data_IF_872663315934
#
_entry.id   IF_872663315934
#
_cell.length_a   1.000
_cell.length_b   1.000
_cell.length_c   1.000
_cell.angle_alpha   90.00
_cell.angle_beta   90.00
_cell.angle_gamma   90.00
#
_symmetry.space_group_name_H-M   'P 1'
#
loop_
_entity.id
_entity.type
_entity.pdbx_description
1 polymer ?
#
# COMPACT_ATOMS: atom_id res chain seq x y z
N UNK A 1 25.12 0.53 -48.26
CA UNK A 1 23.80 0.74 -48.31
C UNK A 1 23.74 1.27 -46.79
N UNK A 2 23.50 2.18 -46.74
CA UNK A 2 23.18 2.69 -45.04
C UNK A 2 21.67 2.47 -44.20
N UNK A 3 21.32 1.85 -43.67
CA UNK A 3 20.16 1.15 -43.04
C UNK A 3 19.55 2.53 -42.45
N UNK A 4 18.59 3.58 -43.06
CA UNK A 4 17.79 4.27 -42.28
C UNK A 4 16.67 4.19 -41.92
N UNK A 5 16.82 3.87 -41.14
CA UNK A 5 14.94 3.36 -39.80
C UNK A 5 14.50 4.70 -39.34
N UNK A 6 13.19 4.70 -40.39
CA UNK A 6 12.32 5.40 -39.70
C UNK A 6 11.86 5.67 -38.27
N UNK A 7 12.18 6.69 -37.37
CA UNK A 7 11.63 6.88 -36.22
C UNK A 7 10.05 7.69 -36.74
N UNK A 8 8.87 6.52 -35.98
CA UNK A 8 7.87 6.84 -35.93
C UNK A 8 7.51 7.99 -34.74
N UNK A 9 7.31 9.46 -34.04
CA UNK A 9 7.01 9.90 -33.14
C UNK A 9 5.90 10.64 -33.81
N UNK A 10 5.21 11.03 -32.78
CA UNK A 10 4.08 12.15 -33.14
C UNK A 10 4.34 13.74 -33.30
N UNK A 11 3.66 14.23 -33.71
CA UNK A 11 4.19 15.49 -34.39
C UNK A 11 4.20 16.58 -33.72
N UNK A 12 5.18 17.43 -33.82
CA UNK A 12 5.04 18.72 -33.02
C UNK A 12 4.26 19.79 -33.33
N UNK A 13 3.41 19.38 -34.77
CA UNK A 13 2.60 20.44 -34.81
C UNK A 13 1.36 20.23 -35.85
N UNK A 14 0.10 20.09 -35.89
CA UNK A 14 -0.89 19.78 -36.98
C UNK A 14 -1.26 20.46 -37.78
N UNK A 15 -0.12 19.62 -39.08
CA UNK A 15 0.21 20.21 -40.53
C UNK A 15 -1.08 19.84 -41.43
N UNK A 16 -2.59 19.44 -40.59
CA UNK A 16 -3.80 19.27 -41.26
C UNK A 16 -4.49 20.77 -41.71
N UNK A 17 -4.79 20.84 -42.83
CA UNK A 17 -5.20 22.54 -43.43
C UNK A 17 -6.97 22.41 -42.17
N UNK A 18 -7.45 21.47 -41.51
CA UNK A 18 -8.85 22.09 -40.41
C UNK A 18 -8.29 21.60 -38.90
N UNK A 19 -6.99 22.22 -38.57
CA UNK A 19 -6.29 21.64 -37.39
C UNK A 19 -7.03 20.81 -36.47
N UNK A 20 -7.59 19.31 -37.02
CA UNK A 20 -8.26 18.32 -37.04
C UNK A 20 -7.83 17.61 -35.27
N UNK A 21 -6.25 17.38 -35.38
CA UNK A 21 -6.11 16.79 -33.93
C UNK A 21 -6.03 17.65 -32.93
N UNK A 22 -5.56 18.97 -33.10
CA UNK A 22 -5.56 20.30 -32.38
C UNK A 22 -6.87 20.52 -31.66
N UNK A 23 -8.07 20.71 -32.97
CA UNK A 23 -9.05 20.96 -32.14
C UNK A 23 -9.88 19.79 -31.41
N UNK A 24 -9.45 18.40 -31.94
CA UNK A 24 -9.96 17.15 -30.54
C UNK A 24 -9.22 17.08 -29.21
N UNK A 25 -8.01 17.69 -29.22
CA UNK A 25 -7.43 17.96 -28.17
C UNK A 25 -7.78 18.72 -27.37
N UNK A 26 -8.33 20.41 -27.83
CA UNK A 26 -8.63 21.28 -27.06
C UNK A 26 -10.29 20.84 -26.38
N UNK A 27 -11.09 19.72 -27.27
CA UNK A 27 -12.37 19.73 -26.53
C UNK A 27 -11.77 18.75 -25.79
N UNK A 28 -10.71 17.52 -25.91
CA UNK A 28 -10.54 16.65 -24.61
C UNK A 28 -10.61 17.63 -23.36
N UNK A 29 -9.29 18.44 -23.78
CA UNK A 29 -8.28 19.45 -22.64
C UNK A 29 -10.22 19.89 -21.97
N UNK A 30 -11.16 20.64 -22.52
CA UNK A 30 -12.19 21.19 -21.56
C UNK A 30 -12.75 20.24 -20.84
N UNK A 31 -13.14 18.85 -21.55
CA UNK A 31 -14.11 17.68 -20.58
C UNK A 31 -13.35 17.38 -19.62
N UNK A 32 -11.62 17.21 -19.79
CA UNK A 32 -10.83 16.61 -18.65
C UNK A 32 -10.65 17.69 -17.24
N UNK A 33 -10.96 19.11 -17.81
CA UNK A 33 -11.64 19.88 -16.33
C UNK A 33 -12.78 19.83 -15.89
N UNK A 34 -13.72 19.15 -16.02
CA UNK A 34 -15.40 18.93 -16.23
C UNK A 34 -15.39 17.59 -14.77
N UNK A 35 -15.51 17.94 -13.86
CA UNK A 35 -15.39 16.95 -12.31
C UNK A 35 -16.06 15.92 -13.15
N UNK A 36 -17.05 15.64 -13.90
CA UNK A 36 -18.00 14.08 -13.89
C UNK A 36 -17.19 13.42 -15.00
N UNK A 37 -16.50 13.57 -15.82
CA UNK A 37 -16.00 12.64 -16.72
C UNK A 37 -14.34 12.01 -16.26
N UNK A 38 -14.63 10.87 -15.86
CA UNK A 38 -13.34 10.43 -15.13
C UNK A 38 -12.29 9.25 -16.62
N UNK A 39 -13.32 9.27 -17.58
CA UNK A 39 -12.87 7.93 -18.44
C UNK A 39 -12.77 8.62 -19.58
N UNK A 40 -11.70 8.86 -20.69
CA UNK A 40 -12.36 9.30 -22.28
C UNK A 40 -11.51 8.23 -22.79
N UNK A 41 -12.14 7.70 -23.76
CA UNK A 41 -11.84 6.76 -24.58
C UNK A 41 -11.54 7.42 -25.68
N UNK A 42 -10.16 7.27 -26.88
CA UNK A 42 -9.90 7.81 -28.49
C UNK A 42 -9.52 6.64 -29.17
N UNK A 43 -10.78 6.42 -30.16
CA UNK A 43 -10.60 5.79 -31.04
C UNK A 43 -10.04 5.86 -31.93
N UNK A 44 -9.70 5.25 -32.95
CA UNK A 44 -8.94 5.15 -34.24
C UNK A 44 -8.31 4.26 -34.68
N UNK A 45 -8.15 4.12 -36.36
CA UNK A 45 -6.84 3.05 -36.86
C UNK A 45 -5.49 3.38 -36.66
N UNK A 46 -4.66 2.47 -36.54
CA UNK A 46 -2.84 2.57 -36.55
C UNK A 46 -2.78 3.80 -37.43
N UNK A 47 -1.91 4.32 -36.69
CA UNK A 47 -1.34 5.81 -37.84
C UNK A 47 -2.55 7.14 -37.43
N UNK A 48 -3.07 6.88 -37.56
CA UNK A 48 -4.47 8.07 -37.38
C UNK A 48 -4.15 9.16 -36.59
N UNK A 49 -3.12 9.36 -35.82
CA UNK A 49 -2.34 10.41 -35.14
C UNK A 49 -2.89 10.04 -33.71
N UNK A 50 -2.79 9.36 -32.99
CA UNK A 50 -3.89 9.07 -31.57
C UNK A 50 -3.02 9.73 -30.70
N UNK A 51 -1.25 9.38 -30.83
CA UNK A 51 -0.28 9.60 -29.76
C UNK A 51 -0.08 10.75 -30.26
N UNK A 52 -0.44 11.76 -31.12
CA UNK A 52 0.10 12.77 -31.47
C UNK A 52 -1.34 14.27 -30.95
N UNK A 53 -2.45 13.91 -30.87
CA UNK A 53 -3.22 14.08 -30.02
C UNK A 53 -3.23 14.51 -28.66
N UNK A 54 -2.94 12.91 -28.32
CA UNK A 54 -1.81 13.24 -26.16
C UNK A 54 -0.81 14.21 -26.53
N UNK A 55 0.16 14.13 -27.33
CA UNK A 55 1.09 15.20 -27.16
C UNK A 55 0.27 16.36 -27.24
N UNK A 56 -0.24 16.99 -27.66
CA UNK A 56 -1.01 18.42 -27.97
C UNK A 56 -1.76 18.26 -26.90
N UNK A 57 -2.85 17.56 -25.95
CA UNK A 57 -3.65 17.64 -24.90
C UNK A 57 -2.60 17.78 -23.78
N UNK A 58 -1.39 16.82 -23.89
CA UNK A 58 -0.16 17.26 -22.82
C UNK A 58 0.16 18.53 -22.70
N UNK A 59 0.37 19.38 -24.01
CA UNK A 59 0.93 20.35 -24.00
C UNK A 59 0.04 21.60 -23.23
N UNK A 60 -1.10 21.54 -23.53
CA UNK A 60 -2.27 22.21 -22.95
C UNK A 60 -2.68 22.22 -21.92
N UNK A 61 -2.44 20.81 -20.96
CA UNK A 61 -2.63 20.96 -19.71
C UNK A 61 -1.40 20.77 -18.93
N UNK A 62 0.00 21.39 -19.46
CA UNK A 62 1.03 21.02 -18.51
C UNK A 62 1.11 21.56 -16.82
N UNK A 63 0.32 22.76 -16.89
CA UNK A 63 0.36 23.71 -16.17
C UNK A 63 -0.22 23.11 -14.86
N UNK A 64 -1.90 22.62 -15.13
CA UNK A 64 -2.92 22.62 -14.33
C UNK A 64 -2.60 20.91 -13.70
N UNK A 65 -2.19 20.17 -15.00
CA UNK A 65 -2.33 18.60 -14.58
C UNK A 65 -0.78 17.97 -14.56
N UNK A 66 -0.98 17.00 -13.83
CA UNK A 66 0.39 15.91 -13.66
C UNK A 66 0.28 15.23 -15.02
N UNK A 67 0.64 14.43 -15.84
CA UNK A 67 1.15 13.33 -17.02
C UNK A 67 1.82 11.76 -16.31
N UNK A 68 0.61 10.83 -16.35
CA UNK A 68 1.10 9.62 -16.03
C UNK A 68 1.15 8.79 -17.15
N UNK A 69 2.09 8.44 -17.68
CA UNK A 69 1.95 8.18 -18.86
C UNK A 69 2.54 5.84 -18.93
N UNK A 70 1.45 5.40 -19.33
CA UNK A 70 1.80 3.85 -19.26
C UNK A 70 1.22 3.16 -20.60
N UNK A 71 2.60 2.66 -21.10
CA UNK A 71 2.55 1.79 -22.84
C UNK A 71 1.93 0.37 -22.14
N UNK A 72 0.79 0.10 -22.76
CA UNK A 72 0.40 -1.12 -22.46
C UNK A 72 0.84 -2.38 -23.45
N UNK A 73 1.18 -2.35 -24.42
CA UNK A 73 2.19 -2.99 -25.15
C UNK A 73 3.84 -3.10 -24.83
N UNK A 74 4.23 -2.52 -24.14
CA UNK A 74 5.89 -2.35 -23.89
C UNK A 74 5.53 -3.11 -22.45
N UNK A 75 4.82 -2.81 -21.59
CA UNK A 75 4.66 -4.20 -20.40
C UNK A 75 3.66 -5.02 -20.66
N UNK A 76 3.91 -5.71 -22.27
CA UNK A 76 2.98 -7.02 -21.96
C UNK A 76 3.39 -8.49 -21.51
N UNK A 77 4.91 -8.23 -21.96
CA UNK A 77 5.71 -9.65 -21.46
C UNK A 77 5.79 -9.58 -20.19
N UNK A 78 5.41 -8.84 -19.57
CA UNK A 78 5.49 -8.83 -17.86
C UNK A 78 4.54 -8.81 -17.12
N UNK A 79 4.68 -8.65 -15.55
CA UNK A 79 3.34 -8.68 -14.92
C UNK A 79 2.73 -6.93 -15.25
N UNK A 80 1.81 -6.92 -16.08
CA UNK A 80 1.65 -5.31 -16.55
C UNK A 80 0.77 -4.71 -15.23
N UNK A 81 0.40 -5.30 -14.28
CA UNK A 81 -0.09 -4.88 -13.12
C UNK A 81 1.31 -4.25 -12.21
N UNK A 82 1.95 -4.79 -12.02
CA UNK A 82 3.11 -3.89 -10.97
C UNK A 82 3.72 -3.46 -12.27
N UNK A 83 3.89 -3.22 -13.22
CA UNK A 83 5.06 -2.14 -13.56
C UNK A 83 3.77 -0.64 -14.36
N UNK A 84 2.13 -1.02 -13.90
CA UNK A 84 1.43 0.17 -13.83
C UNK A 84 1.63 0.72 -12.31
N UNK A 85 1.83 -0.14 -11.20
CA UNK A 85 1.79 0.18 -10.04
C UNK A 85 3.33 1.03 -9.77
N UNK A 86 4.47 0.54 -10.38
CA UNK A 86 5.74 1.17 -10.39
C UNK A 86 5.78 2.58 -11.02
N UNK A 87 5.32 2.95 -12.42
CA UNK A 87 5.10 3.66 -13.40
C UNK A 87 4.13 4.50 -12.53
N UNK A 88 3.03 4.28 -11.58
CA UNK A 88 2.24 5.33 -10.99
C UNK A 88 2.98 5.62 -9.65
N UNK A 89 3.64 4.83 -9.04
CA UNK A 89 4.47 5.54 -8.16
C UNK A 89 5.55 6.35 -8.24
N UNK A 90 6.52 5.88 -9.34
CA UNK A 90 7.11 7.17 -10.29
C UNK A 90 6.90 8.45 -10.39
N UNK A 91 5.72 8.08 -11.00
CA UNK A 91 5.37 9.43 -11.38
C UNK A 91 4.67 10.15 -10.28
N UNK A 92 3.88 9.89 -9.41
CA UNK A 92 3.65 10.51 -7.92
C UNK A 92 4.90 11.47 -7.44
N UNK A 93 5.97 10.36 -7.14
CA UNK A 93 7.25 10.48 -6.08
C UNK A 93 8.06 11.97 -6.94
N UNK A 94 7.73 12.30 -8.10
CA UNK A 94 8.61 12.86 -8.72
C UNK A 94 8.14 14.55 -8.19
N UNK A 95 6.41 14.51 -8.00
CA UNK A 95 5.89 15.53 -7.56
C UNK A 95 5.96 15.94 -6.02
N UNK A 96 6.06 14.49 -5.63
CA UNK A 96 5.52 14.73 -3.98
C UNK A 96 6.68 14.31 -3.04
N UNK A 97 8.00 15.09 -3.06
CA UNK A 97 9.20 14.51 -2.56
C UNK A 97 9.01 14.52 -1.19
N UNK A 98 8.49 15.06 -0.80
CA UNK A 98 8.15 15.07 1.08
C UNK A 98 7.15 13.91 1.47
N UNK A 99 6.79 12.62 0.48
CA UNK A 99 6.04 11.58 1.07
C UNK A 99 6.32 10.79 1.02
N UNK A 100 7.67 10.41 -0.11
CA UNK A 100 8.54 9.42 -0.67
C UNK A 100 8.17 7.72 0.28
N UNK A 101 8.27 8.19 1.75
CA UNK A 101 7.87 7.04 2.76
C UNK A 101 6.64 6.53 2.79
N UNK A 102 5.90 7.28 2.76
CA UNK A 102 4.00 7.36 2.75
C UNK A 102 3.55 6.22 1.10
N UNK A 103 4.21 7.07 0.48
CA UNK A 103 3.87 6.48 -1.03
C UNK A 103 4.52 5.23 -1.26
N UNK A 104 6.01 4.80 -0.50
CA UNK A 104 6.85 3.82 -0.73
C UNK A 104 6.00 2.13 0.59
N UNK A 105 5.11 2.57 1.17
CA UNK A 105 4.27 1.98 2.08
C UNK A 105 3.48 1.41 1.41
N UNK A 106 2.23 2.55 0.44
CA UNK A 106 1.60 2.29 -0.61
C UNK A 106 1.36 1.25 -1.60
N UNK A 107 2.85 1.50 -2.38
CA UNK A 107 3.60 0.73 -3.02
C UNK A 107 3.72 -0.51 -2.63
N UNK A 108 4.55 -0.82 -1.55
CA UNK A 108 4.70 -2.05 -1.01
C UNK A 108 3.24 -2.83 -1.07
N UNK A 109 2.26 -2.41 -0.37
CA UNK A 109 1.14 -2.54 0.11
C UNK A 109 0.91 -3.16 -1.29
N UNK A 110 0.21 -2.39 -2.70
CA UNK A 110 -0.29 -2.44 -3.18
C UNK A 110 0.09 -3.56 -4.18
N UNK A 111 1.88 -4.29 -4.06
CA UNK A 111 2.56 -5.13 -4.86
C UNK A 111 2.33 -6.51 -3.76
N UNK A 112 1.58 -6.29 -2.74
CA UNK A 112 1.80 -7.60 -1.52
C UNK A 112 3.05 -7.90 -1.00
N UNK A 113 3.84 -6.85 -1.15
CA UNK A 113 5.36 -6.87 -0.43
C UNK A 113 4.77 -6.54 1.04
N UNK A 114 3.87 -6.40 2.06
CA UNK A 114 3.47 -6.44 3.18
C UNK A 114 2.20 -7.20 3.62
N UNK A 115 2.11 -7.52 4.27
CA UNK A 115 1.28 -8.24 4.93
C UNK A 115 0.76 -8.47 5.92
N UNK A 116 -0.21 -7.51 6.53
CA UNK A 116 -0.36 -7.18 7.94
C UNK A 116 -1.41 -8.23 8.57
N UNK A 117 -1.27 -9.07 9.14
CA UNK A 117 -1.59 -10.12 9.89
C UNK A 117 -1.96 -9.24 11.27
N UNK A 118 -3.79 -9.66 11.50
CA UNK A 118 -3.75 -8.95 13.01
C UNK A 118 -4.06 -10.31 13.80
N UNK A 119 -3.14 -10.56 14.86
CA UNK A 119 -3.35 -11.58 16.03
C UNK A 119 -3.85 -10.52 16.82
N UNK A 120 -4.89 -11.97 16.92
CA UNK A 120 -5.87 -11.31 18.43
C UNK A 120 -4.96 -12.31 19.64
N UNK A 121 -4.23 -11.47 20.54
CA UNK A 121 -3.84 -12.13 21.52
C UNK A 121 -4.78 -12.15 22.98
N UNK A 122 -5.24 -13.17 23.07
CA UNK A 122 -6.17 -13.66 23.75
C UNK A 122 -5.35 -14.16 25.37
N UNK A 123 -4.75 -13.38 26.40
CA UNK A 123 -4.26 -13.72 27.15
C UNK A 123 -3.88 -15.09 27.68
N UNK A 124 -2.89 -16.23 27.67
CA UNK A 124 -2.88 -17.19 27.64
C UNK A 124 -3.25 -18.19 28.93
N UNK A 125 -3.07 -16.95 29.88
CA UNK A 125 -3.40 -17.20 31.74
C UNK A 125 -4.86 -17.53 32.22
N UNK A 126 -5.01 -18.74 32.50
CA UNK A 126 -6.32 -19.08 32.66
C UNK A 126 -6.43 -18.18 34.10
N UNK A 127 -7.81 -18.02 34.39
CA UNK A 127 -7.94 -17.48 35.58
C UNK A 127 -7.67 -18.53 36.84
N UNK A 128 -7.92 -19.83 36.40
CA UNK A 128 -7.48 -21.18 37.59
C UNK A 128 -6.12 -21.22 37.85
N UNK A 129 -5.38 -20.38 36.87
CA UNK A 129 -3.68 -20.15 37.35
C UNK A 129 -3.36 -19.31 38.13
N UNK A 130 -3.94 -18.10 38.10
CA UNK A 130 -4.36 -17.25 38.60
C UNK A 130 -4.81 -17.46 40.32
N UNK A 131 -5.66 -18.24 40.62
CA UNK A 131 -6.07 -18.38 41.63
C UNK A 131 -5.18 -19.62 42.34
N UNK A 132 -5.08 -20.65 41.50
CA UNK A 132 -3.50 -21.44 42.00
C UNK A 132 -2.34 -20.62 42.78
N UNK A 133 -1.96 -19.80 42.08
CA UNK A 133 -0.60 -19.37 42.62
C UNK A 133 -0.94 -17.95 43.30
N UNK A 134 -2.29 -17.54 43.62
CA UNK A 134 -3.19 -16.92 44.94
C UNK A 134 -2.79 -17.92 46.01
N UNK A 135 -3.41 -19.02 45.72
CA UNK A 135 -3.86 -20.02 47.00
C UNK A 135 -2.31 -20.60 47.40
N UNK A 136 -1.48 -20.66 46.54
CA UNK A 136 0.01 -21.28 46.64
C UNK A 136 0.83 -20.22 47.78
N UNK A 137 0.41 -19.40 47.51
CA UNK A 137 1.02 -18.01 48.28
C UNK A 137 0.62 -17.91 49.75
N UNK A 138 -0.70 -18.07 50.08
CA UNK A 138 -1.29 -17.88 51.01
C UNK A 138 -1.17 -19.14 51.81
N UNK A 139 -0.58 -21.06 51.37
CA UNK A 139 -0.71 -21.74 51.87
C UNK A 139 0.49 -22.06 52.27
N UNK A 140 1.79 -21.19 51.79
CA UNK A 140 3.02 -20.93 52.81
C UNK A 140 2.83 -20.12 54.22
N UNK A 141 1.95 -19.09 53.79
CA UNK A 141 2.00 -18.54 54.97
C UNK A 141 1.07 -19.07 56.13
N UNK A 142 0.44 -19.88 56.07
CA UNK A 142 -0.17 -20.88 57.19
C UNK A 142 0.53 -21.96 57.51
N UNK A 143 1.66 -22.55 56.47
CA UNK A 143 2.13 -23.74 56.77
C UNK A 143 2.82 -22.98 58.45
N UNK A 144 3.25 -21.78 58.40
CA UNK A 144 4.41 -21.73 59.39
C UNK A 144 3.02 -21.76 60.80
N UNK A 145 2.35 -21.53 60.57
CA UNK A 145 1.61 -21.52 62.08
C UNK A 145 0.82 -22.82 62.49
N UNK A 146 0.77 -23.76 61.46
CA UNK A 146 0.46 -25.35 61.62
C UNK A 146 1.85 -26.13 62.61
N UNK A 147 3.34 -25.43 61.55
CA UNK A 147 4.11 -26.09 62.54
C UNK A 147 4.10 -25.46 63.73
N UNK A 148 4.20 -24.45 63.93
CA UNK A 148 4.35 -24.35 65.50
C UNK A 148 3.17 -24.82 66.34
N UNK A 149 1.98 -25.07 66.04
CA UNK A 149 0.66 -25.54 67.12
C UNK A 149 1.16 -27.12 66.72
N UNK A 150 1.98 -27.31 65.55
CA UNK A 150 2.41 -29.24 66.16
C UNK A 150 3.51 -29.72 67.10
N UNK A 151 4.29 -28.61 66.83
CA UNK A 151 5.50 -28.37 67.73
C UNK A 151 4.97 -28.37 69.63
N UNK A 152 3.92 -27.48 69.40
CA UNK A 152 3.53 -27.50 70.63
C UNK A 152 2.55 -28.47 71.25
N UNK A 153 2.13 -29.24 70.82
CA UNK A 153 1.37 -30.30 70.69
C UNK A 153 2.24 -31.07 71.00
N UNK A 154 3.53 -31.19 70.37
CA UNK A 154 4.43 -32.36 70.73
C UNK A 154 4.97 -32.41 71.87
N UNK A 155 5.19 -31.44 72.25
CA UNK A 155 6.22 -30.66 73.69
C UNK A 155 5.05 -30.89 74.54
N UNK A 156 4.19 -30.50 74.66
CA UNK A 156 2.82 -30.21 75.90
C UNK A 156 2.55 -32.27 75.77
N UNK A 157 2.52 -32.71 74.84
CA UNK A 157 2.33 -34.38 75.45
C UNK A 157 3.84 -34.56 76.00
N UNK A 158 4.78 -34.97 75.87
CA UNK A 158 6.23 -35.38 76.46
C UNK A 158 5.90 -34.75 77.68
N UNK A 159 5.52 -33.58 78.26
CA UNK A 159 5.47 -33.38 79.86
C UNK A 159 4.49 -33.69 80.94
N UNK A 160 3.18 -34.84 79.75
CA UNK A 160 2.67 -35.25 80.82
C UNK A 160 2.74 -36.58 80.80
N UNK A 161 3.97 -36.85 80.69
CA UNK A 161 4.66 -38.59 80.79
C UNK A 161 5.53 -38.49 81.56
N UNK A 162 5.86 -37.59 82.40
CA UNK A 162 6.99 -37.30 83.56
C UNK A 162 6.33 -37.36 84.93
#
# INVERSE_FOLDING_TARGET
MTLRLQTESPADQDMFRGSSHEKVAENVAQIIRTPDVNIIGLEGELGSGKSTILKFLQKKLKDDFTFINFDAERYHHGSTKKALIDVIHHGVSLQCPGSRDVLDKYKNLALGNIVEYDKRVSSRLSWLTVVFILLSLLSVQMLRYVLTDLNQYFTNNDLTHE
#
